data_IF_442277516085
#
_entry.id   IF_442277516085
#
_cell.length_a   1.000
_cell.length_b   1.000
_cell.length_c   1.000
_cell.angle_alpha   90.00
_cell.angle_beta   90.00
_cell.angle_gamma   90.00
#
_symmetry.space_group_name_H-M   'P 1'
#
loop_
_entity.id
_entity.type
_entity.pdbx_description
1 polymer ?
#
# COMPACT_ATOMS: atom_id res chain seq x y z
N UNK A 1 33.89 -0.56 16.18
CA UNK A 1 33.15 0.09 14.63
C UNK A 1 32.84 -1.07 13.55
N UNK A 2 34.18 -2.17 13.46
CA UNK A 2 33.23 -3.59 12.92
C UNK A 2 32.00 -3.46 13.09
N UNK A 3 31.44 -3.79 14.40
CA UNK A 3 30.00 -4.24 14.32
C UNK A 3 28.44 -3.34 13.95
N UNK A 4 28.95 -2.01 13.94
CA UNK A 4 28.07 -1.12 13.43
C UNK A 4 27.78 -1.67 11.85
N UNK A 5 29.09 -1.74 11.20
CA UNK A 5 28.85 -1.99 9.16
C UNK A 5 28.38 -3.44 8.98
N UNK A 6 28.83 -4.43 9.80
CA UNK A 6 28.09 -5.31 10.21
C UNK A 6 26.71 -5.61 9.82
N UNK A 7 26.23 -4.63 10.66
CA UNK A 7 25.00 -4.55 11.21
C UNK A 7 23.98 -3.92 9.92
N UNK A 8 24.79 -2.97 9.60
CA UNK A 8 24.43 -2.10 8.26
C UNK A 8 24.66 -2.76 6.83
N UNK A 9 25.85 -3.78 6.66
CA UNK A 9 25.80 -4.35 5.59
C UNK A 9 24.73 -6.13 5.54
N UNK A 10 24.26 -6.27 6.67
CA UNK A 10 23.20 -6.95 7.13
C UNK A 10 22.30 -6.30 6.34
N UNK A 11 21.39 -5.43 7.18
CA UNK A 11 20.40 -4.32 6.50
C UNK A 11 20.10 -4.15 4.88
N UNK A 12 21.10 -3.71 5.12
CA UNK A 12 21.52 -3.32 3.41
C UNK A 12 21.34 -4.54 2.51
N UNK A 13 21.63 -5.96 2.84
CA UNK A 13 21.16 -6.70 2.15
C UNK A 13 19.71 -7.46 1.80
N UNK A 14 18.69 -6.75 2.31
CA UNK A 14 17.30 -6.92 2.40
C UNK A 14 17.09 -6.39 0.63
N UNK A 15 16.12 -6.70 0.04
CA UNK A 15 15.62 -6.39 -1.29
C UNK A 15 14.81 -5.15 -0.38
N UNK A 16 15.00 -3.93 -1.10
CA UNK A 16 13.81 -2.55 -0.86
C UNK A 16 12.72 -2.10 -2.15
N UNK A 17 12.32 -1.64 -1.68
CA UNK A 17 11.23 -0.94 -2.83
C UNK A 17 11.54 0.01 -2.55
N UNK A 18 11.46 1.16 -3.77
CA UNK A 18 11.07 2.25 -3.74
C UNK A 18 9.69 2.72 -3.55
N UNK A 19 8.88 3.91 -3.01
CA UNK A 19 7.50 4.56 -2.87
C UNK A 19 7.59 4.85 -4.36
N UNK A 20 7.67 4.02 -5.15
CA UNK A 20 7.03 4.20 -6.72
C UNK A 20 5.79 5.04 -6.99
N UNK A 21 4.67 5.00 -5.79
CA UNK A 21 3.48 5.58 -5.84
C UNK A 21 3.88 6.94 -5.27
N UNK A 22 4.23 7.26 -4.10
CA UNK A 22 4.89 8.71 -3.54
C UNK A 22 6.06 9.08 -3.28
N UNK A 23 6.29 9.04 -4.39
CA UNK A 23 7.86 9.67 -4.89
C UNK A 23 7.64 11.20 -4.68
N UNK A 24 6.75 12.11 -5.31
CA UNK A 24 6.62 13.63 -4.46
C UNK A 24 6.52 13.56 -3.21
N UNK A 25 6.26 12.67 -2.32
CA UNK A 25 5.91 12.99 -0.73
C UNK A 25 6.88 12.44 0.02
N UNK A 26 7.39 11.04 -0.43
CA UNK A 26 8.26 10.45 0.52
C UNK A 26 9.81 10.17 -0.03
N UNK A 27 11.04 10.12 0.68
CA UNK A 27 12.17 9.28 -0.12
C UNK A 27 12.21 7.90 0.98
N UNK A 28 11.09 7.54 1.40
CA UNK A 28 10.98 6.45 2.11
C UNK A 28 11.40 5.30 1.44
N UNK A 29 12.01 4.10 1.84
CA UNK A 29 12.10 2.77 1.06
C UNK A 29 11.08 1.83 2.14
N UNK A 30 11.04 0.42 1.21
CA UNK A 30 9.93 0.40 2.21
C UNK A 30 10.54 -1.42 1.66
N UNK A 31 10.37 -2.34 2.86
CA UNK A 31 11.31 -3.78 2.90
C UNK A 31 9.55 -4.63 3.15
N UNK A 32 10.11 -6.07 2.59
CA UNK A 32 8.81 -6.85 2.22
C UNK A 32 7.76 -6.69 4.04
N UNK A 33 6.35 -6.75 3.57
CA UNK A 33 5.52 -6.46 4.71
C UNK A 33 5.34 -7.80 5.90
N UNK A 34 5.80 -8.79 5.55
CA UNK A 34 5.79 -9.64 6.93
C UNK A 34 7.15 -9.65 7.23
N UNK A 35 8.57 -8.84 6.88
CA UNK A 35 9.52 -8.94 7.81
C UNK A 35 9.13 -7.98 9.22
N UNK A 36 9.64 -7.75 10.08
CA UNK A 36 9.78 -6.67 11.35
C UNK A 36 11.35 -7.21 11.62
N UNK A 37 11.79 -5.70 12.31
CA UNK A 37 13.03 -5.58 12.67
C UNK A 37 13.42 -6.67 13.62
N UNK A 38 12.61 -7.58 14.46
CA UNK A 38 12.48 -8.36 15.48
C UNK A 38 13.09 -9.80 14.25
N UNK A 39 12.51 -9.97 13.16
CA UNK A 39 12.95 -11.17 12.03
C UNK A 39 13.99 -10.79 11.80
N UNK A 40 14.43 -9.57 11.38
CA UNK A 40 15.81 -9.19 10.99
C UNK A 40 16.87 -9.32 11.66
N UNK A 41 16.44 -9.15 12.97
CA UNK A 41 17.81 -9.23 13.82
C UNK A 41 17.83 -10.77 14.15
N UNK A 42 16.67 -11.75 13.92
CA UNK A 42 16.79 -13.28 14.54
C UNK A 42 17.00 -13.57 13.33
N UNK A 43 17.34 -13.11 12.07
CA UNK A 43 18.58 -13.54 10.66
C UNK A 43 19.55 -12.86 10.88
N UNK A 44 19.70 -11.85 11.74
CA UNK A 44 21.21 -11.24 11.94
C UNK A 44 22.26 -12.31 12.62
N UNK A 45 21.41 -13.27 14.02
CA UNK A 45 21.58 -13.54 14.52
C UNK A 45 22.26 -14.55 14.75
N UNK A 46 21.10 -15.51 13.31
CA UNK A 46 21.68 -16.80 12.41
C UNK A 46 22.89 -16.52 12.12
N UNK A 47 22.81 -15.55 11.24
CA UNK A 47 24.07 -15.27 10.32
C UNK A 47 25.48 -15.23 11.40
N UNK A 48 25.29 -14.37 12.51
CA UNK A 48 26.16 -14.44 13.43
C UNK A 48 27.20 -15.74 13.95
N UNK A 49 25.97 -16.67 14.54
CA UNK A 49 26.28 -18.31 14.62
C UNK A 49 27.23 -18.53 13.49
N UNK A 50 26.88 -18.54 12.16
CA UNK A 50 26.95 -19.45 11.36
C UNK A 50 28.50 -18.97 11.01
N UNK A 51 28.99 -17.71 11.15
CA UNK A 51 30.15 -16.71 10.71
C UNK A 51 30.91 -16.96 12.42
N UNK A 52 30.29 -17.59 13.38
CA UNK A 52 31.48 -17.53 14.34
C UNK A 52 31.70 -16.29 15.37
N UNK A 53 30.77 -15.14 15.02
CA UNK A 53 30.56 -13.58 15.13
C UNK A 53 29.47 -13.45 16.64
N UNK A 54 29.68 -12.99 17.57
CA UNK A 54 29.10 -12.29 18.59
C UNK A 54 27.86 -11.53 17.97
N UNK A 55 26.54 -12.01 18.10
CA UNK A 55 25.73 -10.83 17.70
C UNK A 55 25.57 -9.68 18.73
N UNK A 56 25.40 -8.41 18.12
CA UNK A 56 25.04 -7.32 19.52
C UNK A 56 23.70 -7.29 19.67
N UNK A 57 23.60 -7.24 20.68
CA UNK A 57 21.84 -6.49 21.23
C UNK A 57 21.01 -6.10 20.48
N UNK A 58 19.35 -6.52 20.48
CA UNK A 58 18.57 -5.83 20.00
C UNK A 58 18.05 -5.00 19.85
N UNK A 59 18.36 -3.93 20.90
CA UNK A 59 18.35 -2.57 20.98
C UNK A 59 19.54 -2.15 20.06
N UNK A 60 20.82 -2.48 20.38
CA UNK A 60 21.51 -1.68 19.33
C UNK A 60 21.48 -1.95 17.97
N UNK A 61 20.66 -2.94 17.63
CA UNK A 61 20.07 -2.93 16.06
C UNK A 61 19.44 -2.52 15.48
N UNK A 62 18.43 -2.22 16.13
CA UNK A 62 16.87 -1.04 16.40
C UNK A 62 17.54 0.49 16.12
N UNK A 63 18.44 0.08 17.14
CA UNK A 63 18.81 1.73 16.87
C UNK A 63 19.80 2.43 15.56
N UNK A 64 20.72 1.42 15.15
CA UNK A 64 20.75 1.55 14.03
C UNK A 64 20.05 1.64 13.17
N UNK A 65 18.99 0.47 12.83
CA UNK A 65 17.86 0.46 11.29
C UNK A 65 17.32 2.07 11.81
N UNK A 66 16.80 2.63 13.28
CA UNK A 66 16.41 3.22 12.84
C UNK A 66 16.75 4.92 12.90
N UNK A 67 18.18 4.90 12.85
CA UNK A 67 18.98 6.04 12.76
C UNK A 67 19.32 6.39 11.27
N UNK A 68 20.08 5.05 10.90
CA UNK A 68 20.98 5.37 9.78
C UNK A 68 20.22 4.76 8.27
N UNK A 69 18.47 4.51 8.34
CA UNK A 69 18.18 4.21 7.52
C UNK A 69 16.85 4.83 7.48
N UNK A 70 16.27 4.94 6.46
CA UNK A 70 14.77 5.94 6.55
C UNK A 70 14.00 4.36 6.24
N UNK A 71 13.47 3.56 6.05
CA UNK A 71 12.99 2.21 5.74
C UNK A 71 11.55 2.19 6.80
N UNK A 72 10.76 1.60 6.09
CA UNK A 72 9.21 1.58 6.43
C UNK A 72 9.05 -0.47 5.91
N UNK A 73 8.00 -0.71 6.78
CA UNK A 73 7.54 -2.00 6.75
C UNK A 73 6.04 -1.98 5.76
N UNK A 74 5.69 -1.15 5.60
CA UNK A 74 4.13 -1.20 4.94
C UNK A 74 4.60 -1.09 3.31
N UNK A 75 3.95 -1.64 2.87
CA UNK A 75 3.77 -0.99 1.46
C UNK A 75 2.33 -0.26 1.32
N UNK A 76 1.90 0.85 1.03
CA UNK A 76 0.79 1.62 1.32
C UNK A 76 0.12 0.87 -0.17
N UNK A 77 -1.22 0.28 0.07
CA UNK A 77 -2.14 -0.49 -0.43
C UNK A 77 -2.94 0.51 -1.37
N UNK A 78 -2.36 1.68 -2.13
CA UNK A 78 -2.75 2.20 -2.94
C UNK A 78 -3.47 1.15 -3.98
N UNK A 79 -4.34 1.80 -4.46
CA UNK A 79 -5.14 0.58 -5.68
C UNK A 79 -4.66 0.73 -6.64
N UNK A 80 -3.70 0.01 -7.15
CA UNK A 80 -3.07 -0.39 -8.19
C UNK A 80 -4.00 -0.22 -9.49
N UNK A 81 -4.15 0.79 -10.52
CA UNK A 81 -4.79 0.15 -11.45
C UNK A 81 -4.52 -1.12 -12.34
N UNK A 82 -5.73 -2.10 -12.54
CA UNK A 82 -5.07 -3.40 -13.23
C UNK A 82 -4.57 -3.31 -14.66
N UNK A 83 -5.40 -2.04 -15.58
CA UNK A 83 -4.75 -2.15 -16.44
C UNK A 83 -3.20 -1.51 -16.41
N UNK A 84 -3.02 -0.14 -15.69
CA UNK A 84 -1.36 -0.24 -15.35
C UNK A 84 -0.47 -1.42 -15.23
N UNK A 85 -0.89 -1.96 -14.11
CA UNK A 85 0.15 -3.47 -13.71
C UNK A 85 0.14 -4.05 -15.09
N UNK A 86 -1.11 -5.12 -15.90
CA UNK A 86 -0.78 -5.53 -16.89
C UNK A 86 -0.29 -4.73 -17.97
N UNK A 87 0.06 -3.68 -18.33
CA UNK A 87 0.98 -2.38 -19.16
C UNK A 87 2.14 -2.70 -18.89
N UNK A 88 2.21 -2.97 -17.46
CA UNK A 88 4.20 -2.63 -17.24
C UNK A 88 4.79 -4.18 -17.20
N UNK A 89 3.90 -5.24 -17.05
CA UNK A 89 3.76 -6.81 -17.12
C UNK A 89 4.51 -6.80 -19.07
N UNK A 90 3.82 -6.29 -19.84
CA UNK A 90 4.12 -6.56 -21.40
C UNK A 90 4.75 -5.89 -21.72
N UNK A 91 5.22 -5.04 -21.13
CA UNK A 91 6.41 -4.07 -21.53
C UNK A 91 7.79 -4.85 -21.78
N UNK A 92 7.49 -5.56 -20.35
CA UNK A 92 8.96 -6.56 -20.57
C UNK A 92 9.10 -7.82 -21.00
N UNK A 93 7.74 -8.00 -21.12
CA UNK A 93 7.63 -9.37 -21.96
C UNK A 93 8.11 -9.25 -23.92
N UNK A 94 7.03 -8.56 -24.09
CA UNK A 94 6.77 -7.98 -25.52
C UNK A 94 5.66 -7.10 -25.50
N UNK A 95 5.55 -5.59 -25.97
CA UNK A 95 4.24 -4.62 -25.60
C UNK A 95 4.27 -4.58 -27.78
N UNK A 96 2.41 -4.61 -27.57
CA UNK A 96 2.01 -4.84 -28.88
C UNK A 96 1.50 -3.25 -28.93
N UNK A 97 1.46 -2.44 -30.38
CA UNK A 97 1.02 -0.96 -30.84
C UNK A 97 -0.48 -0.96 -30.48
N UNK A 98 -1.19 -2.09 -30.30
CA UNK A 98 -2.32 -1.72 -30.01
C UNK A 98 -2.27 -1.76 -28.48
N UNK A 99 -1.58 -2.64 -27.46
CA UNK A 99 -1.77 -2.34 -25.95
C UNK A 99 -1.11 -1.02 -25.88
N UNK A 100 -0.39 -0.59 -26.53
CA UNK A 100 0.42 0.98 -26.25
C UNK A 100 -0.29 2.29 -26.05
N UNK A 101 -1.59 2.19 -27.84
CA UNK A 101 -2.80 2.74 -27.93
C UNK A 101 -3.66 2.90 -26.71
N UNK A 102 -4.11 1.82 -26.42
CA UNK A 102 -5.24 1.52 -25.09
C UNK A 102 -4.40 2.12 -23.74
N UNK A 103 -3.27 1.75 -23.22
CA UNK A 103 -2.36 2.64 -22.48
C UNK A 103 -2.89 4.07 -22.46
N UNK A 104 -2.11 4.55 -23.82
CA UNK A 104 -2.23 5.92 -23.65
C UNK A 104 -3.30 6.35 -24.31
N UNK A 105 -4.74 6.47 -24.48
CA UNK A 105 -6.10 6.51 -24.00
C UNK A 105 -6.33 6.29 -22.99
N UNK A 106 -5.91 5.34 -21.68
CA UNK A 106 -6.24 4.84 -20.58
C UNK A 106 -5.44 5.83 -19.54
N UNK A 107 -4.50 6.68 -20.09
CA UNK A 107 -3.77 7.84 -19.60
C UNK A 107 -4.01 9.00 -19.76
N UNK A 108 -4.89 9.54 -21.25
CA UNK A 108 -5.42 10.35 -21.33
C UNK A 108 -6.39 10.62 -20.24
N UNK A 109 -7.64 9.74 -20.50
CA UNK A 109 -8.90 9.32 -20.01
C UNK A 109 -8.98 9.65 -18.30
N UNK A 110 -7.76 9.40 -18.12
CA UNK A 110 -7.56 9.42 -16.43
C UNK A 110 -7.08 10.89 -15.99
N UNK A 111 -6.54 11.33 -16.51
CA UNK A 111 -5.55 12.92 -16.56
C UNK A 111 -7.06 13.76 -17.32
N UNK A 112 -8.06 13.78 -17.73
CA UNK A 112 -9.33 14.56 -17.98
C UNK A 112 -10.21 13.99 -16.77
N UNK A 113 -10.25 13.28 -16.23
CA UNK A 113 -11.39 12.85 -14.98
C UNK A 113 -10.31 13.72 -13.86
N UNK A 114 -9.07 13.52 -13.49
CA UNK A 114 -8.32 14.84 -12.44
C UNK A 114 -8.79 15.92 -12.71
N UNK A 115 -8.68 16.81 -14.30
CA UNK A 115 -8.66 17.90 -14.41
C UNK A 115 -10.76 18.34 -14.20
N UNK A 116 -11.44 17.70 -14.55
CA UNK A 116 -12.84 17.71 -13.78
C UNK A 116 -13.08 17.20 -12.73
N UNK A 117 -12.81 17.06 -11.92
CA UNK A 117 -12.51 16.68 -10.48
C UNK A 117 -12.23 17.90 -9.77
N UNK A 118 -11.32 18.85 -10.82
CA UNK A 118 -10.66 20.04 -10.19
C UNK A 118 -11.26 21.10 -10.39
N UNK A 119 -11.68 20.99 -11.52
CA UNK A 119 -12.83 22.05 -11.79
C UNK A 119 -14.34 21.96 -10.41
N UNK A 120 -14.90 20.69 -10.53
CA UNK A 120 -15.81 20.65 -9.89
C UNK A 120 -15.67 20.87 -8.18
N UNK A 121 -14.49 20.64 -7.61
CA UNK A 121 -13.67 21.55 -6.63
C UNK A 121 -13.89 23.16 -6.30
N UNK A 122 -13.83 23.84 -7.77
CA UNK A 122 -13.92 25.02 -7.80
C UNK A 122 -14.99 25.92 -8.33
N UNK A 123 -15.94 24.94 -8.44
CA UNK A 123 -17.38 25.03 -8.93
C UNK A 123 -18.42 26.11 -7.67
N UNK A 124 -19.42 27.28 -7.99
CA UNK A 124 -19.98 27.48 -7.44
C UNK A 124 -21.19 27.01 -7.29
N UNK A 125 -21.23 25.91 -7.76
CA UNK A 125 -22.51 24.83 -7.39
C UNK A 125 -22.03 23.67 -7.11
N UNK A 126 -22.90 23.25 -6.01
CA UNK A 126 -22.86 22.43 -4.76
C UNK A 126 -22.87 20.77 -5.85
N UNK A 127 -21.64 20.41 -6.58
CA UNK A 127 -21.63 19.09 -6.69
C UNK A 127 -20.98 18.09 -5.90
N UNK A 128 -21.64 16.68 -5.70
CA UNK A 128 -22.14 15.75 -5.12
C UNK A 128 -21.75 14.62 -5.80
N UNK A 129 -20.13 14.11 -5.15
CA UNK A 129 -20.13 12.76 -5.88
C UNK A 129 -20.36 11.72 -5.07
N UNK A 130 -20.86 10.38 -5.69
CA UNK A 130 -21.43 9.24 -5.11
C UNK A 130 -20.50 7.65 -5.14
N UNK A 131 -20.14 7.23 -4.27
CA UNK A 131 -19.14 6.04 -4.09
C UNK A 131 -19.55 4.73 -3.33
N UNK A 132 -19.86 3.69 -4.01
CA UNK A 132 -20.31 2.67 -3.02
C UNK A 132 -19.27 1.79 -3.13
N UNK A 133 -18.85 1.70 -1.92
CA UNK A 133 -17.26 0.71 -1.33
C UNK A 133 -17.79 -0.48 -1.28
N UNK A 134 -16.82 -1.58 -1.84
CA UNK A 134 -16.64 -3.36 -2.11
C UNK A 134 -17.72 -3.04 0.03
N UNK A 135 -18.25 -4.52 -0.63
CA UNK A 135 -18.94 -5.25 0.43
C UNK A 135 -18.42 -5.75 1.45
N UNK A 136 -18.52 -4.78 2.84
CA UNK A 136 -18.04 -5.09 3.56
C UNK A 136 -18.36 -6.35 4.48
N UNK A 137 -17.80 -7.90 5.30
CA UNK A 137 -18.58 -8.62 5.41
C UNK A 137 -17.85 -8.60 6.94
N UNK A 138 -19.17 -8.90 7.95
CA UNK A 138 -19.36 -8.63 9.33
C UNK A 138 -19.63 -10.10 9.74
N UNK A 139 -19.11 -10.73 11.23
CA UNK A 139 -18.02 -10.31 11.96
C UNK A 139 -16.93 -10.84 10.71
N UNK A 140 -15.45 -10.06 11.37
CA UNK A 140 -14.11 -10.07 10.13
C UNK A 140 -13.25 -10.99 11.19
N UNK A 141 -12.67 -12.13 11.49
CA UNK A 141 -11.58 -12.04 11.88
C UNK A 141 -10.90 -13.08 11.13
N UNK A 142 -9.40 -13.22 11.84
CA UNK A 142 -8.52 -14.13 11.70
C UNK A 142 -8.28 -15.72 11.42
N UNK A 143 -9.17 -16.25 12.58
CA UNK A 143 -9.67 -17.55 13.14
C UNK A 143 -10.74 -18.36 12.47
N UNK A 144 -10.10 -19.48 12.53
CA UNK A 144 -10.62 -20.49 11.51
C UNK A 144 -11.66 -20.73 12.13
N UNK A 145 -12.19 -20.46 13.45
CA UNK A 145 -13.77 -20.81 13.66
C UNK A 145 -14.55 -20.05 12.82
N UNK A 146 -14.49 -18.51 12.37
CA UNK A 146 -15.56 -17.65 11.87
C UNK A 146 -15.88 -17.68 10.51
N UNK A 147 -14.85 -19.05 9.65
CA UNK A 147 -15.15 -19.40 8.47
C UNK A 147 -16.48 -20.44 8.32
N UNK A 148 -16.73 -21.03 9.57
CA UNK A 148 -18.24 -21.13 9.28
C UNK A 148 -19.14 -20.61 10.06
N UNK A 149 -18.88 -19.17 9.99
CA UNK A 149 -20.36 -18.56 10.56
C UNK A 149 -20.50 -17.66 9.83
N UNK A 150 -21.98 -17.46 10.46
CA UNK A 150 -22.58 -16.51 9.23
C UNK A 150 -22.63 -14.76 8.93
N UNK A 151 -22.15 -14.48 7.93
CA UNK A 151 -21.19 -13.44 7.56
C UNK A 151 -22.65 -12.29 7.21
N UNK A 152 -22.65 -10.98 7.72
CA UNK A 152 -23.38 -10.40 7.16
C UNK A 152 -22.71 -9.30 6.29
N UNK A 153 -23.46 -9.02 5.18
CA UNK A 153 -23.26 -8.30 4.19
C UNK A 153 -23.36 -6.99 4.69
N UNK A 154 -22.54 -5.73 5.20
CA UNK A 154 -22.90 -4.29 4.97
C UNK A 154 -22.20 -3.44 3.80
N UNK A 155 -23.33 -2.38 3.26
CA UNK A 155 -23.03 -1.77 2.23
C UNK A 155 -22.83 -0.42 3.07
N UNK A 156 -21.62 0.09 2.07
CA UNK A 156 -21.51 2.06 2.71
C UNK A 156 -21.52 2.73 1.09
N UNK A 157 -22.09 3.58 1.25
CA UNK A 157 -22.50 4.57 0.18
C UNK A 157 -21.46 5.70 0.68
N UNK A 158 -20.88 6.25 -0.09
CA UNK A 158 -20.42 7.46 0.40
C UNK A 158 -21.05 8.53 -0.38
N UNK A 159 -21.17 9.42 0.11
CA UNK A 159 -21.69 11.18 -1.15
C UNK A 159 -20.57 12.06 -0.13
N UNK A 160 -19.77 12.46 -1.65
CA UNK A 160 -18.52 13.63 -1.07
C UNK A 160 -19.13 14.77 -1.75
N UNK A 161 -18.88 16.06 -1.37
CA UNK A 161 -19.20 17.19 -1.53
C UNK A 161 -18.15 18.28 -2.49
N UNK A 162 -18.03 17.87 -3.46
CA UNK A 162 -16.66 18.40 -3.74
C UNK A 162 -16.45 19.82 -3.48
N UNK A 163 -17.27 20.97 -2.93
CA UNK A 163 -17.50 22.55 -2.57
C UNK A 163 -16.77 22.52 -1.62
N UNK A 164 -17.30 21.61 -0.72
CA UNK A 164 -16.94 21.93 0.86
C UNK A 164 -15.55 20.68 1.35
N UNK A 165 -15.73 19.67 0.68
CA UNK A 165 -14.59 18.91 1.28
C UNK A 165 -15.87 17.56 2.03
N UNK A 166 -17.01 18.36 2.77
CA UNK A 166 -17.57 16.67 3.30
C UNK A 166 -17.79 15.92 2.59
N UNK A 167 -17.71 14.45 3.67
CA UNK A 167 -18.15 13.71 3.32
C UNK A 167 -19.20 13.06 3.66
N UNK A 168 -20.47 12.50 3.58
CA UNK A 168 -21.17 11.52 4.22
C UNK A 168 -21.37 10.45 3.74
N UNK A 169 -21.59 9.11 5.02
CA UNK A 169 -21.38 7.70 4.71
C UNK A 169 -23.37 7.28 5.18
N UNK A 170 -23.96 6.55 4.48
CA UNK A 170 -24.32 6.13 4.65
C UNK A 170 -24.60 4.15 4.82
N UNK A 171 -24.63 3.76 5.38
CA UNK A 171 -24.24 2.30 5.93
C UNK A 171 -25.61 2.09 6.35
N UNK A 172 -26.05 0.52 5.67
CA UNK A 172 -26.80 -0.29 5.75
C UNK A 172 -26.42 -1.55 5.63
N UNK A 173 -27.10 -2.97 6.12
CA UNK A 173 -26.97 -4.39 6.21
C UNK A 173 -28.23 -5.05 5.46
N UNK A 174 -27.28 -5.93 5.01
CA UNK A 174 -28.52 -6.87 3.63
C UNK A 174 -30.05 -7.29 4.64
N UNK A 175 -29.79 -7.17 5.96
CA UNK A 175 -31.03 -7.54 6.46
C UNK A 175 -31.78 -6.62 7.02
N UNK A 176 -31.52 -5.37 6.41
CA UNK A 176 -32.28 -4.53 5.76
C UNK A 176 -33.10 -4.29 4.19
N UNK A 177 -33.74 -4.97 3.94
CA UNK A 177 -34.94 -5.22 3.28
C UNK A 177 -35.88 -4.85 3.54
N UNK A 178 -36.48 -3.72 2.43
CA UNK A 178 -37.72 -3.06 2.59
C UNK A 178 -38.94 -4.03 2.33
#
# INVERSE_FOLDING_TARGET
MKMKEEIINHIKGFPVIDSHYCRQTTKRKYLEPNLSVSKMYDLYVKRCNETTSTPGKLSYYRNIFTTEFNYGFHIPKKDRCLKCETYKIKMLESLTDKEQKDYDEHIILKNQMRTERDNDRKSKVAVLGFDLENVITCPRSEVGDFFYSQKLNIYNLTGHLSTTGQTYCAIWTEARQG
#
